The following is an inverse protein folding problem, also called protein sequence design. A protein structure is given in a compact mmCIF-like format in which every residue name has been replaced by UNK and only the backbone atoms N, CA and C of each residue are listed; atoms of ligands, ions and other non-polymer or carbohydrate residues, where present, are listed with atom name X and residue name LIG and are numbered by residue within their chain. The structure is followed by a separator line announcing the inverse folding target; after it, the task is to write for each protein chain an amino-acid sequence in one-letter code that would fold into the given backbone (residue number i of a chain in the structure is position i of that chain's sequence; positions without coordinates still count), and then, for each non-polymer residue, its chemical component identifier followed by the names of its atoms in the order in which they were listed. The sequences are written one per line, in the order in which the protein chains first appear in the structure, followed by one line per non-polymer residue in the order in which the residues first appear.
data_IF_983369540908
#
_entry.id   IF_983369540908
#
_cell.length_a   1.000
_cell.length_b   1.000
_cell.length_c   1.000
_cell.angle_alpha   90.00
_cell.angle_beta   90.00
_cell.angle_gamma   90.00
#
_symmetry.space_group_name_H-M   'P 1'
#
loop_
_entity.id
_entity.type
_entity.pdbx_description
1 polymer ?
#
# COMPACT_ATOMS: atom_id res chain seq x y z
N UNK A 1 -4.51 16.16 -7.07
CA UNK A 1 -4.23 15.21 -5.85
C UNK A 1 -5.16 13.65 -5.46
N UNK A 2 -4.56 12.49 -5.79
CA UNK A 2 -4.52 11.40 -6.14
C UNK A 2 -5.42 11.07 -5.01
N UNK A 3 -6.64 10.64 -5.54
CA UNK A 3 -7.21 10.31 -4.07
C UNK A 3 -8.36 9.56 -4.12
N UNK A 4 -7.96 8.48 -5.40
CA UNK A 4 -8.75 7.22 -5.75
C UNK A 4 -8.00 6.73 -7.31
N UNK A 5 -8.21 5.50 -7.53
CA UNK A 5 -7.56 4.62 -8.78
C UNK A 5 -7.94 3.51 -9.18
N UNK A 6 -8.35 2.88 -10.13
CA UNK A 6 -8.52 1.23 -10.52
C UNK A 6 -7.72 0.50 -10.62
N UNK A 7 -8.13 -0.52 -9.90
CA UNK A 7 -6.72 -1.85 -10.22
C UNK A 7 -8.06 -3.02 -10.85
N UNK A 8 -7.87 -2.42 -12.15
CA UNK A 8 -8.13 -4.17 -13.09
C UNK A 8 -8.39 -5.20 -12.57
N UNK A 9 -8.98 -5.88 -12.61
CA UNK A 9 -9.23 -7.50 -11.65
C UNK A 9 -8.88 -8.34 -12.69
N UNK A 10 -8.59 -7.97 -14.08
CA UNK A 10 -7.97 -9.07 -15.19
C UNK A 10 -6.82 -9.31 -15.24
N UNK A 11 -6.56 -8.28 -15.34
CA UNK A 11 -4.79 -8.14 -15.56
C UNK A 11 -4.32 -7.90 -14.27
N UNK A 12 -4.48 -7.87 -12.78
CA UNK A 12 -4.10 -7.80 -11.96
C UNK A 12 -4.19 -8.97 -11.37
N UNK A 13 -5.05 -9.74 -11.60
CA UNK A 13 -5.22 -11.18 -10.94
C UNK A 13 -4.33 -12.07 -10.36
N UNK A 14 -3.28 -12.35 -10.69
CA UNK A 14 -2.03 -12.91 -10.67
C UNK A 14 -0.97 -12.04 -9.20
N UNK A 15 -1.36 -10.99 -9.76
CA UNK A 15 -0.30 -9.94 -8.37
C UNK A 15 -1.41 -10.32 -7.00
N UNK A 16 -2.91 -9.96 -7.41
CA UNK A 16 -3.71 -9.77 -5.93
C UNK A 16 -3.94 -11.30 -5.74
N UNK A 17 -3.93 -12.29 -6.50
CA UNK A 17 -3.96 -13.58 -5.25
C UNK A 17 -2.50 -13.90 -4.71
N UNK A 18 -1.26 -13.74 -5.43
CA UNK A 18 -0.31 -13.89 -4.38
C UNK A 18 -0.60 -13.11 -3.24
N UNK A 19 -0.58 -11.21 -2.99
CA UNK A 19 -1.03 -11.08 -2.03
C UNK A 19 -1.97 -11.53 -1.21
N UNK A 20 -3.52 -11.75 -1.81
CA UNK A 20 -4.02 -12.31 -0.90
C UNK A 20 -3.92 -13.70 0.04
N UNK A 21 -2.95 -14.18 -0.59
CA UNK A 21 -2.42 -15.44 -0.03
C UNK A 21 -1.39 -15.76 1.08
N UNK A 22 -0.57 -14.24 1.28
CA UNK A 22 0.16 -13.71 2.55
C UNK A 22 -0.73 -13.73 3.52
N UNK A 23 0.01 -14.45 5.17
CA UNK A 23 -1.11 -14.28 6.27
C UNK A 23 -0.78 -12.76 6.87
N UNK A 24 -0.07 -11.56 5.71
CA UNK A 24 -0.60 -10.64 6.68
C UNK A 24 -1.73 -10.02 5.76
N UNK A 25 -2.26 -10.49 5.01
CA UNK A 25 -3.19 -9.82 4.22
C UNK A 25 -4.93 -10.23 5.30
N UNK A 26 -4.52 -11.56 5.64
CA UNK A 26 -5.94 -11.94 6.75
C UNK A 26 -5.64 -11.17 8.28
N UNK A 27 -4.31 -10.64 8.73
CA UNK A 27 -3.74 -10.05 9.63
C UNK A 27 -4.13 -8.75 9.47
N UNK A 28 -4.12 -7.75 8.21
CA UNK A 28 -4.68 -6.82 8.02
C UNK A 28 -6.37 -6.80 7.99
N UNK A 29 -7.06 -7.29 7.40
CA UNK A 29 -8.28 -7.28 7.48
C UNK A 29 -9.28 -8.02 8.82
N UNK A 30 -8.36 -8.64 9.90
CA UNK A 30 -8.57 -8.82 10.80
C UNK A 30 -8.45 -7.73 12.36
N UNK A 31 -7.28 -7.17 12.08
CA UNK A 31 -6.95 -6.52 12.51
C UNK A 31 -7.80 -4.78 12.42
N UNK A 32 -7.74 -4.57 11.09
CA UNK A 32 -8.33 -3.25 10.66
C UNK A 32 -9.44 -3.24 10.26
N UNK A 33 -10.32 -4.08 10.08
CA UNK A 33 -11.75 -4.93 10.09
C UNK A 33 -12.11 -4.34 8.61
N UNK A 34 -11.59 -4.81 7.71
CA UNK A 34 -11.18 -3.78 6.24
C UNK A 34 -11.04 -5.46 5.64
N UNK A 35 -11.80 -4.83 4.13
CA UNK A 35 -11.91 -5.30 2.97
C UNK A 35 -10.67 -5.94 2.51
N UNK A 36 -10.03 -7.41 2.19
CA UNK A 36 -9.54 -8.19 1.62
C UNK A 36 -9.39 -7.95 -0.15
N UNK A 37 -10.33 -6.87 -0.80
CA UNK A 37 -10.59 -6.70 -1.93
C UNK A 37 -9.42 -5.68 -2.55
N UNK A 38 -8.39 -6.08 -3.20
CA UNK A 38 -7.49 -5.70 -3.87
C UNK A 38 -7.84 -4.84 -5.55
N UNK A 39 -9.23 -5.24 -6.13
CA UNK A 39 -9.39 -4.94 -7.55
C UNK A 39 -10.67 -3.74 -7.65
N UNK A 40 -10.76 -3.05 -8.45
CA UNK A 40 -11.71 -2.31 -9.05
C UNK A 40 -11.21 -0.67 -7.93
N UNK A 41 -12.56 -0.34 -7.72
CA UNK A 41 -12.14 1.37 -6.96
C UNK A 41 -11.45 1.32 -5.70
N UNK A 42 -10.01 1.26 -5.45
CA UNK A 42 -9.02 1.83 -4.55
C UNK A 42 -9.33 2.82 -3.76
N UNK A 43 -9.72 2.98 -3.05
CA UNK A 43 -9.30 4.51 -2.13
C UNK A 43 -8.57 4.46 -1.06
N UNK A 44 -8.20 5.82 -0.28
CA UNK A 44 -8.01 6.02 0.92
C UNK A 44 -8.52 4.51 2.20
N UNK A 45 -7.42 4.54 3.14
CA UNK A 45 -7.71 2.55 4.02
C UNK A 45 -8.50 1.69 3.49
N UNK A 46 -8.50 1.60 2.22
CA UNK A 46 -8.18 0.05 1.25
C UNK A 46 -6.99 -0.73 1.12
N UNK A 47 -7.41 -2.05 1.14
CA UNK A 47 -6.03 -2.75 0.60
C UNK A 47 -5.54 -2.73 -0.79
N UNK A 48 -4.55 -2.89 -1.04
CA UNK A 48 -3.75 -2.62 -2.39
C UNK A 48 -2.89 -3.89 -2.51
N UNK A 49 -2.80 -4.10 -3.43
CA UNK A 49 -1.28 -5.21 -3.95
C UNK A 49 -0.42 -4.38 -4.33
N UNK A 50 0.74 -4.48 -3.68
CA UNK A 50 1.92 -3.61 -3.92
C UNK A 50 3.46 -4.09 -4.39
N UNK A 51 4.17 -3.99 -5.33
CA UNK A 51 5.47 -4.37 -4.99
C UNK A 51 6.28 -3.87 -4.24
N UNK A 52 7.38 -4.48 -3.52
CA UNK A 52 8.12 -3.82 -2.00
C UNK A 52 9.27 -4.89 -2.42
N UNK A 53 10.27 -4.16 -2.06
CA UNK A 53 11.40 -5.19 -1.37
C UNK A 53 10.98 -6.15 -0.04
N UNK A 54 11.73 -7.64 -0.24
CA UNK A 54 11.43 -8.49 1.21
C UNK A 54 12.93 -8.28 1.72
N UNK A 55 12.71 -8.76 3.12
CA UNK A 55 13.62 -8.91 4.15
C UNK A 55 15.44 -9.18 2.97
N UNK A 56 15.33 -9.85 2.35
CA UNK A 56 16.65 -10.16 1.23
C UNK A 56 16.71 -8.95 0.48
N UNK A 57 15.99 -8.06 0.26
CA UNK A 57 16.00 -7.25 -0.70
C UNK A 57 15.49 -7.66 -1.94
N UNK A 58 15.06 -9.01 -2.21
CA UNK A 58 14.18 -9.36 -3.65
C UNK A 58 12.47 -8.49 -4.04
N UNK A 59 12.15 -8.20 -4.88
CA UNK A 59 11.17 -7.49 -5.67
C UNK A 59 10.15 -8.75 -5.07
N UNK A 60 8.70 -8.49 -4.04
CA UNK A 60 8.12 -9.15 -3.73
C UNK A 60 6.61 -8.68 -4.11
N UNK A 61 5.13 -9.48 -3.60
CA UNK A 61 4.36 -8.49 -3.79
C UNK A 61 3.83 -8.80 -2.04
N UNK A 62 2.68 -7.73 -2.13
CA UNK A 62 2.31 -7.85 -0.61
C UNK A 62 1.09 -6.89 -0.35
N UNK A 63 0.26 -7.34 0.76
CA UNK A 63 -1.01 -6.64 0.57
C UNK A 63 -0.51 -5.22 1.74
N UNK A 64 -1.21 -4.02 1.27
CA UNK A 64 -0.74 -3.20 2.13
C UNK A 64 -2.05 -2.05 2.10
N UNK A 65 -1.99 -1.44 2.88
CA UNK A 65 -3.38 -0.18 3.23
C UNK A 65 -2.82 0.83 2.38
N UNK A 66 -3.82 1.61 1.79
CA UNK A 66 -3.36 3.07 1.51
C UNK A 66 -3.71 4.21 2.34
N UNK A 67 -2.60 4.01 3.04
CA UNK A 67 -2.62 5.64 4.12
C UNK A 67 -1.61 4.86 4.85
N UNK A 68 -0.35 6.12 4.98
CA UNK A 68 0.30 6.18 6.31
C UNK A 68 0.16 6.69 7.65
N UNK A 69 0.78 6.14 8.43
CA UNK A 69 0.00 6.36 10.04
C UNK A 69 1.04 7.13 10.44
N UNK A 70 0.72 8.42 11.79
CA UNK A 70 1.47 8.83 12.29
C UNK A 70 0.83 8.91 13.61
N UNK A 71 1.98 8.79 14.40
CA UNK A 71 1.55 8.71 15.63
C UNK A 71 0.61 10.06 16.54
N UNK A 72 1.12 11.06 15.64
CA UNK A 72 0.51 12.25 16.13
C UNK A 72 -0.60 12.92 15.33
N UNK A 73 -1.50 11.83 14.78
CA UNK A 73 -2.62 12.12 13.70
C UNK A 73 -3.24 11.17 13.65
N UNK A 74 -4.69 11.08 13.97
CA UNK A 74 -6.10 9.96 13.91
C UNK A 74 -6.38 10.02 12.27
N UNK A 75 -5.70 10.68 11.47
CA UNK A 75 -6.24 10.68 10.21
C UNK A 75 -4.65 10.12 9.45
N UNK A 76 -4.81 9.13 8.36
CA UNK A 76 -3.90 8.42 7.60
C UNK A 76 -3.29 9.49 6.27
N UNK A 77 -2.51 9.32 6.00
CA UNK A 77 -1.74 10.48 4.92
C UNK A 77 -1.74 9.80 3.60
N UNK A 78 -2.29 9.95 2.96
CA UNK A 78 -2.67 9.32 1.38
C UNK A 78 -1.51 9.85 0.93
N UNK A 79 -0.98 10.93 0.71
CA UNK A 79 -0.31 11.61 -0.44
C UNK A 79 1.38 11.82 0.12
N UNK A 80 2.04 11.94 -0.49
CA UNK A 80 3.66 12.49 -0.59
C UNK A 80 3.84 13.67 -1.48
N UNK A 81 4.53 14.91 -1.80
CA UNK A 81 4.85 16.00 -2.19
C UNK A 81 6.59 15.43 -2.33
N UNK A 82 6.62 14.80 -3.85
CA UNK A 82 7.96 14.25 -4.22
C UNK A 82 9.58 15.33 -4.09
N UNK A 83 8.88 16.53 -4.10
CA UNK A 83 9.54 17.47 -3.93
C UNK A 83 10.29 17.87 -2.38
N UNK A 84 9.27 16.98 -1.38
CA UNK A 84 9.96 17.30 -0.08
C UNK A 84 10.32 15.67 1.18
N UNK A 85 10.33 14.75 -0.11
CA UNK A 85 9.92 13.56 0.37
C UNK A 85 11.11 12.91 1.34
N UNK A 86 12.10 13.87 0.99
CA UNK A 86 13.34 13.24 1.95
C UNK A 86 13.65 14.19 2.78
N UNK A 87 12.89 15.62 2.67
CA UNK A 87 13.47 16.50 3.36
C UNK A 87 12.23 16.26 4.32
N UNK A 88 11.56 16.18 4.60
CA UNK A 88 10.15 16.28 5.83
C UNK A 88 10.70 14.69 6.91
N UNK A 89 10.76 14.99 8.07
CA UNK A 89 11.11 14.09 9.10
C UNK A 89 10.22 12.83 9.44
N UNK A 90 8.90 13.27 8.83
CA UNK A 90 7.54 12.05 8.84
C UNK A 90 7.73 11.09 7.74
N UNK A 91 8.46 11.26 6.21
CA UNK A 91 8.74 10.55 5.05
C UNK A 91 10.33 10.00 4.76
N UNK A 92 10.81 10.89 5.35
CA UNK A 92 12.04 10.98 4.75
C UNK A 92 13.24 9.37 5.12
N UNK A 93 12.87 8.49 5.94
CA UNK A 93 13.21 7.21 6.75
C UNK A 93 12.88 6.58 5.59
N UNK A 94 11.16 6.22 5.41
CA UNK A 94 10.50 5.90 4.85
C UNK A 94 11.08 6.42 3.41
N UNK A 95 10.75 6.77 2.51
CA UNK A 95 11.59 7.07 1.45
C UNK A 95 12.74 6.74 0.80
N UNK A 96 13.67 6.21 1.77
CA UNK A 96 15.26 5.86 1.76
C UNK A 96 14.66 4.23 1.44
N UNK A 97 14.15 4.08 2.45
CA UNK A 97 14.59 2.50 2.98
C UNK A 97 12.68 1.54 2.94
N UNK A 98 11.51 2.30 2.92
CA UNK A 98 10.10 1.97 2.35
C UNK A 98 10.06 1.85 1.29
N UNK A 99 10.15 2.13 0.01
CA UNK A 99 9.62 2.13 -1.43
C UNK A 99 8.69 0.80 -1.54
N UNK A 100 7.35 1.17 -2.04
CA UNK A 100 6.87 0.58 -2.97
C UNK A 100 6.25 1.10 -3.90
N UNK A 101 5.79 0.31 -4.63
CA UNK A 101 5.22 0.81 -6.00
C UNK A 101 3.39 0.09 -6.05
N UNK A 102 2.46 1.03 -6.35
CA UNK A 102 1.33 0.55 -6.35
C UNK A 102 1.19 0.25 -7.71
N UNK A 103 -0.29 -1.08 -7.77
CA UNK A 103 -0.66 -1.46 -9.34
C UNK A 103 -1.43 -0.82 -9.34
N UNK A 104 -1.62 0.14 -10.74
CA UNK A 104 -2.42 1.02 -11.33
C UNK A 104 -2.36 0.68 -12.92
N UNK A 105 -3.90 0.07 -12.88
CA UNK A 105 -3.97 0.06 -14.55
C UNK A 105 -4.49 1.70 -15.12
#
# INVERSE_FOLDING_TARGET
MCTWFYAERSTLSPIITKAQQLPLADTIRNTMSRSAEMSGNIRPTDMAAVFAPNRQGNMAVFPMIWGFTVERSSKPLINCRIETADQKPVWKDSWFRRRCCHLIW
#
